data_IF_725051391508
#
_entry.id   IF_725051391508
#
_cell.length_a   1.000
_cell.length_b   1.000
_cell.length_c   1.000
_cell.angle_alpha   90.00
_cell.angle_beta   90.00
_cell.angle_gamma   90.00
#
_symmetry.space_group_name_H-M   'P 1'
#
loop_
_entity.id
_entity.type
_entity.pdbx_description
1 polymer ?
#
# COMPACT_ATOMS: atom_id res chain seq x y z
N UNK A 1 14.62 -6.03 10.10
CA UNK A 1 14.83 -7.59 9.64
C UNK A 1 14.60 -7.58 8.24
N UNK A 2 15.71 -7.51 7.50
CA UNK A 2 15.82 -7.66 5.93
C UNK A 2 14.91 -8.55 5.58
N UNK A 3 14.02 -8.68 4.68
CA UNK A 3 13.34 -9.60 3.90
C UNK A 3 13.46 -9.81 2.88
N UNK A 4 14.56 -10.32 2.88
CA UNK A 4 15.16 -10.83 0.71
C UNK A 4 14.12 -11.37 0.38
N UNK A 5 14.31 -11.84 -0.92
CA UNK A 5 13.44 -12.42 -1.85
C UNK A 5 12.99 -13.49 -1.67
N UNK A 6 11.65 -13.88 -0.67
CA UNK A 6 11.16 -15.14 -0.63
C UNK A 6 10.75 -16.00 -2.00
N UNK A 7 12.42 -17.25 -1.98
CA UNK A 7 12.27 -17.61 -3.12
C UNK A 7 10.88 -18.75 -2.76
N UNK A 8 9.92 -19.10 -3.55
CA UNK A 8 8.98 -20.17 -3.99
C UNK A 8 9.47 -21.39 -4.98
N UNK A 9 9.93 -21.44 -3.97
CA UNK A 9 10.76 -23.77 -5.10
C UNK A 9 8.96 -24.23 -5.77
N UNK A 10 7.79 -23.32 -5.96
CA UNK A 10 6.94 -24.48 -6.23
C UNK A 10 6.35 -23.98 -7.60
N UNK A 11 6.43 -24.92 -9.06
CA UNK A 11 6.05 -24.52 -10.52
C UNK A 11 4.89 -23.61 -9.92
N UNK A 12 4.55 -22.34 -10.36
CA UNK A 12 3.42 -22.28 -10.61
C UNK A 12 2.87 -21.98 -12.36
N UNK A 13 1.77 -22.93 -12.93
CA UNK A 13 1.43 -22.85 -14.10
C UNK A 13 0.40 -21.95 -14.05
N UNK A 14 0.25 -20.71 -14.26
CA UNK A 14 -0.89 -19.58 -14.56
C UNK A 14 -0.33 -18.38 -15.73
N UNK A 15 -2.31 -18.53 -16.07
CA UNK A 15 -2.23 -17.42 -16.76
C UNK A 15 -2.87 -15.86 -16.77
N UNK A 16 -3.44 -15.92 -15.20
CA UNK A 16 -3.08 -14.86 -14.76
C UNK A 16 -2.16 -14.60 -13.53
N UNK A 17 -1.53 -13.23 -13.18
CA UNK A 17 -0.52 -13.28 -12.43
C UNK A 17 -0.93 -12.76 -11.07
N UNK A 18 -0.83 -13.73 -10.14
CA UNK A 18 -0.62 -12.87 -8.45
C UNK A 18 0.82 -13.09 -8.45
N UNK A 19 1.58 -11.79 -8.06
CA UNK A 19 2.96 -11.89 -7.58
C UNK A 19 3.36 -12.89 -6.53
N UNK A 20 2.30 -13.21 -5.67
CA UNK A 20 2.84 -14.62 -4.79
C UNK A 20 2.02 -15.67 -4.58
N UNK A 21 3.21 -17.51 -4.17
CA UNK A 21 1.88 -18.08 -4.19
C UNK A 21 1.14 -18.06 -3.00
N UNK A 22 -0.06 -19.38 -2.66
CA UNK A 22 -0.54 -19.26 -1.81
C UNK A 22 -0.17 -19.09 -0.15
N UNK A 23 0.59 -19.84 -0.57
CA UNK A 23 1.60 -19.77 1.54
C UNK A 23 1.88 -18.46 1.34
N UNK A 24 2.41 -17.71 0.44
CA UNK A 24 3.48 -16.38 0.62
C UNK A 24 2.08 -15.56 0.64
N UNK A 25 1.72 -15.53 0.15
CA UNK A 25 0.56 -14.84 0.19
C UNK A 25 -0.38 -14.59 1.45
N UNK A 26 -0.36 -15.95 2.47
CA UNK A 26 -1.31 -15.47 3.39
C UNK A 26 -0.51 -15.36 4.43
N UNK A 27 0.91 -15.31 4.63
CA UNK A 27 1.90 -15.10 5.69
C UNK A 27 2.07 -13.76 5.14
N UNK A 28 2.09 -13.11 3.87
CA UNK A 28 2.41 -11.46 3.84
C UNK A 28 1.18 -10.86 4.23
N UNK A 29 -0.47 -11.31 4.23
CA UNK A 29 -1.09 -10.95 4.76
C UNK A 29 -1.53 -11.11 6.93
N UNK A 30 -1.00 -12.31 7.12
CA UNK A 30 -0.49 -12.61 8.92
C UNK A 30 0.46 -11.14 8.78
N UNK A 31 0.99 -10.77 8.07
CA UNK A 31 2.21 -9.66 8.78
C UNK A 31 1.55 -8.34 8.72
N UNK A 32 0.70 -7.81 7.68
CA UNK A 32 0.06 -6.46 7.51
C UNK A 32 -1.40 -6.52 8.36
N UNK A 33 -1.71 -7.78 8.60
CA UNK A 33 -3.13 -7.82 9.82
C UNK A 33 -2.25 -7.54 11.36
N UNK A 34 -0.67 -7.58 11.41
CA UNK A 34 -0.23 -7.35 12.57
C UNK A 34 0.15 -6.43 12.80
N UNK A 35 0.78 -5.95 11.83
CA UNK A 35 1.46 -4.22 11.72
C UNK A 35 -0.46 -3.67 11.95
N UNK A 36 -0.85 -3.43 11.06
CA UNK A 36 -2.46 -2.97 11.25
C UNK A 36 -2.82 -2.88 13.07
N UNK A 37 -2.77 -3.87 13.66
CA UNK A 37 -3.16 -4.35 14.87
C UNK A 37 -2.08 -3.11 15.55
N UNK A 38 -0.79 -2.81 15.24
CA UNK A 38 0.21 -2.19 15.99
C UNK A 38 0.06 -0.64 16.17
N UNK A 39 -0.75 -0.24 14.77
CA UNK A 39 -1.42 0.93 14.39
C UNK A 39 -2.72 1.01 15.03
N UNK A 40 -3.42 0.20 15.81
CA UNK A 40 -4.74 0.34 16.33
C UNK A 40 -6.21 0.12 15.73
N UNK A 41 -5.57 -0.38 14.67
CA UNK A 41 -6.62 -0.80 13.53
C UNK A 41 -6.92 -2.35 13.89
N UNK A 42 -8.33 -2.45 14.77
CA UNK A 42 -8.49 -3.91 14.76
C UNK A 42 -8.97 -5.06 13.60
N UNK A 43 -8.15 -5.52 12.74
CA UNK A 43 -8.19 -6.08 11.63
C UNK A 43 -7.88 -7.87 11.69
N UNK A 44 -9.48 -8.50 11.70
CA UNK A 44 -9.40 -9.84 11.64
C UNK A 44 -9.27 -10.65 10.06
N UNK A 45 -9.43 -9.53 9.50
CA UNK A 45 -9.39 -10.52 8.02
C UNK A 45 -9.34 -9.55 6.99
N UNK A 46 -8.16 -9.19 5.99
CA UNK A 46 -7.85 -8.33 5.37
C UNK A 46 -8.92 -8.31 3.97
N UNK A 47 -9.58 -9.40 3.85
CA UNK A 47 -10.62 -9.62 3.12
C UNK A 47 -12.17 -8.71 3.63
N UNK A 48 -12.10 -8.25 4.64
CA UNK A 48 -13.14 -7.84 5.29
C UNK A 48 -12.79 -5.97 5.10
N UNK A 49 -11.31 -5.89 5.27
CA UNK A 49 -10.72 -4.48 4.93
C UNK A 49 -10.57 -3.75 3.40
N UNK A 50 -11.46 -4.56 2.49
CA UNK A 50 -11.62 -4.06 1.24
C UNK A 50 -12.33 -2.24 1.11
N UNK A 51 -11.43 -1.44 0.90
CA UNK A 51 -12.03 -0.47 1.57
C UNK A 51 -12.69 -0.12 0.21
N UNK A 52 -14.69 0.53 0.88
CA UNK A 52 -15.27 0.58 -0.44
C UNK A 52 -14.65 1.48 -1.51
N UNK A 53 -15.19 1.19 -3.11
CA UNK A 53 -14.38 1.94 -4.15
C UNK A 53 -13.87 3.49 -3.72
N UNK A 54 -14.92 4.06 -2.86
CA UNK A 54 -15.13 5.52 -2.93
C UNK A 54 -14.25 6.30 -1.79
N UNK A 55 -14.05 5.22 -1.14
CA UNK A 55 -12.76 5.32 0.06
C UNK A 55 -11.40 5.39 -0.59
N UNK A 56 -11.01 4.51 -1.58
CA UNK A 56 -9.70 4.27 -2.12
C UNK A 56 -9.83 5.86 -3.12
N UNK A 57 -10.64 6.18 -3.57
CA UNK A 57 -10.75 7.25 -4.67
C UNK A 57 -10.44 8.65 -4.08
N UNK A 58 -11.14 8.60 -2.91
CA UNK A 58 -11.17 9.49 -2.31
C UNK A 58 -9.42 9.64 -1.49
N UNK A 59 -8.64 8.95 -1.15
CA UNK A 59 -7.17 8.91 -0.73
C UNK A 59 -6.67 9.63 -1.74
N UNK A 60 -6.76 8.48 -2.84
CA UNK A 60 -5.97 8.65 -3.89
C UNK A 60 -6.01 10.44 -4.51
N UNK A 61 -6.91 11.00 -4.29
CA UNK A 61 -7.41 12.31 -4.85
C UNK A 61 -6.49 13.29 -3.47
N UNK A 62 -6.73 13.18 -2.13
CA UNK A 62 -6.15 13.73 -1.10
C UNK A 62 -4.40 13.51 -1.29
N UNK A 63 -3.99 12.79 -1.79
CA UNK A 63 -2.52 12.44 -2.56
C UNK A 63 -2.16 13.34 -3.58
N UNK A 64 -2.74 13.49 -4.08
CA UNK A 64 -2.75 13.92 -5.44
C UNK A 64 -2.77 15.57 -5.11
N UNK A 65 -3.70 15.96 -4.53
CA UNK A 65 -3.72 17.60 -4.15
C UNK A 65 -2.87 17.67 -3.29
N UNK A 66 -2.01 16.86 -2.60
CA UNK A 66 -1.25 17.36 -1.23
C UNK A 66 0.37 17.25 -2.19
N UNK A 67 0.42 16.70 -2.97
CA UNK A 67 2.05 16.93 -3.65
C UNK A 67 1.73 18.08 -4.70
N UNK A 68 0.63 18.39 -5.18
CA UNK A 68 -0.12 19.73 -5.84
C UNK A 68 0.66 20.77 -4.61
N UNK A 69 0.11 20.72 -3.46
CA UNK A 69 0.01 21.86 -2.58
C UNK A 69 1.41 22.00 -2.59
N UNK A 70 2.06 20.84 -2.11
CA UNK A 70 3.41 21.00 -1.89
C UNK A 70 4.46 21.35 -3.01
N UNK A 71 4.27 21.04 -4.19
CA UNK A 71 4.73 21.62 -5.37
C UNK A 71 4.57 23.26 -5.55
N UNK A 72 3.65 24.04 -5.39
CA UNK A 72 3.34 25.08 -5.38
C UNK A 72 3.98 26.29 -3.64
N UNK A 73 3.74 25.07 -2.94
CA UNK A 73 5.12 25.98 -2.09
C UNK A 73 6.31 26.09 -2.14
N UNK A 74 6.79 24.61 -2.84
CA UNK A 74 8.09 24.82 -3.43
C UNK A 74 8.50 25.80 -4.57
N UNK A 75 7.59 25.80 -5.51
CA UNK A 75 7.59 27.21 -6.59
C UNK A 75 7.41 28.44 -5.81
N UNK A 76 6.70 28.82 -5.04
CA UNK A 76 6.27 29.99 -4.11
C UNK A 76 7.83 30.51 -3.68
N UNK A 77 8.51 29.31 -3.04
CA UNK A 77 10.10 29.70 -2.15
C UNK A 77 10.94 30.25 -2.71
N UNK A 78 10.80 30.17 -4.50
CA UNK A 78 11.78 30.02 -5.54
C UNK A 78 11.44 31.39 -6.53
N UNK A 79 10.50 32.10 -5.98
CA UNK A 79 10.10 33.34 -6.77
C UNK A 79 10.63 34.53 -5.62
N UNK A 80 12.17 34.71 -5.46
CA UNK A 80 12.64 36.30 -4.64
C UNK A 80 11.94 37.16 -5.40
N UNK A 81 11.23 38.13 -4.74
CA UNK A 81 10.44 39.47 -5.01
C UNK A 81 11.73 40.56 -5.59
N UNK A 82 11.99 40.76 -7.11
CA UNK A 82 12.94 41.78 -7.51
C UNK A 82 11.91 43.45 -7.14
#
# INVERSE_FOLDING_TARGET
MQSGPLFCCKPILRSTVPSLCPTHFQKGEKCLIRDLRKAGLNVSSLSNLAPKFHVIVAEYVCQIQSRRRAARKATVCKVEPK
#
